data_IF_615077287337
#
_entry.id   IF_615077287337
#
_cell.length_a   1.000
_cell.length_b   1.000
_cell.length_c   1.000
_cell.angle_alpha   90.00
_cell.angle_beta   90.00
_cell.angle_gamma   90.00
#
_symmetry.space_group_name_H-M   'P 1'
#
loop_
_entity.id
_entity.type
_entity.pdbx_description
1 polymer ?
#
# COMPACT_ATOMS: atom_id res chain seq x y z
N UNK A 1 -6.01 1.48 -8.28
CA UNK A 1 -6.38 0.42 -7.34
C UNK A 1 -7.74 -0.22 -7.72
N UNK A 2 -7.97 -1.16 -7.61
CA UNK A 2 -9.52 -1.35 -8.41
C UNK A 2 -9.67 -1.98 -6.71
N UNK A 3 -11.15 -1.50 -6.10
CA UNK A 3 -11.32 -2.17 -5.20
C UNK A 3 -11.79 -3.22 -4.79
N UNK A 4 -11.36 -4.14 -4.19
CA UNK A 4 -11.67 -5.76 -3.60
C UNK A 4 -12.20 -5.85 -2.28
N UNK A 5 -13.40 -6.36 -2.41
CA UNK A 5 -14.00 -6.78 -1.26
C UNK A 5 -14.02 -8.13 -0.95
N UNK A 6 -14.22 -8.38 0.69
CA UNK A 6 -14.17 -9.64 1.17
C UNK A 6 -15.47 -10.24 0.81
N UNK A 7 -16.57 -9.52 0.19
CA UNK A 7 -17.88 -10.34 -0.43
C UNK A 7 -17.83 -10.83 -2.16
N UNK A 8 -17.07 -9.99 -2.76
CA UNK A 8 -17.05 -10.37 -3.94
C UNK A 8 -15.66 -11.72 -3.83
N UNK A 9 -14.70 -12.02 -3.10
CA UNK A 9 -14.05 -12.69 -2.97
C UNK A 9 -14.62 -14.41 -2.10
N UNK A 10 -15.88 -13.83 -1.52
CA UNK A 10 -16.89 -14.07 -0.76
C UNK A 10 -17.41 -15.58 -2.04
N UNK A 11 -18.03 -14.31 -2.67
CA UNK A 11 -18.49 -14.68 -4.20
C UNK A 11 -18.11 -15.70 -4.98
N UNK A 12 -16.98 -15.59 -5.34
CA UNK A 12 -16.11 -15.88 -6.41
C UNK A 12 -15.27 -17.54 -5.75
N UNK A 13 -14.79 -17.58 -4.56
CA UNK A 13 -14.26 -18.64 -3.79
C UNK A 13 -15.42 -19.93 -3.48
N UNK A 14 -16.63 -19.27 -3.20
CA UNK A 14 -17.88 -19.75 -2.72
C UNK A 14 -17.66 -20.38 -1.33
N UNK A 15 -16.88 -19.01 -0.84
CA UNK A 15 -16.76 -19.64 0.93
C UNK A 15 -17.22 -18.59 1.83
N UNK A 16 -17.29 -19.04 2.89
CA UNK A 16 -17.68 -17.75 3.95
C UNK A 16 -16.81 -16.31 3.87
N UNK A 17 -17.22 -15.06 4.47
CA UNK A 17 -16.09 -14.42 4.58
C UNK A 17 -15.21 -14.85 5.50
N UNK A 18 -15.87 -15.21 6.70
CA UNK A 18 -15.03 -15.83 7.93
C UNK A 18 -13.73 -17.12 7.16
N UNK A 19 -14.28 -17.75 6.47
CA UNK A 19 -13.37 -19.13 6.08
C UNK A 19 -12.02 -17.79 5.10
N UNK A 20 -12.70 -17.76 4.59
CA UNK A 20 -11.28 -16.55 3.79
C UNK A 20 -10.61 -16.06 4.85
N UNK A 21 -10.91 -14.79 5.64
CA UNK A 21 -10.29 -14.40 6.57
C UNK A 21 -8.73 -15.23 7.54
N UNK A 22 -9.87 -16.47 7.73
CA UNK A 22 -8.84 -17.46 8.33
C UNK A 22 -8.10 -18.30 7.50
N UNK A 23 -8.29 -18.37 6.29
CA UNK A 23 -7.50 -19.15 5.89
C UNK A 23 -6.39 -18.14 5.07
N UNK A 24 -6.75 -17.23 4.84
CA UNK A 24 -6.19 -15.89 4.31
C UNK A 24 -4.68 -15.63 5.97
N UNK A 25 -5.16 -15.48 6.61
CA UNK A 25 -4.59 -14.99 7.94
C UNK A 25 -3.67 -16.12 8.45
N UNK A 26 -3.57 -17.72 8.05
CA UNK A 26 -2.78 -18.39 8.46
C UNK A 26 -1.85 -18.41 7.59
N UNK A 27 -2.03 -18.18 6.52
CA UNK A 27 -1.08 -18.07 5.34
C UNK A 27 -0.27 -16.93 5.40
N UNK A 28 -0.46 -15.77 5.28
CA UNK A 28 -0.02 -14.72 5.35
C UNK A 28 0.72 -14.14 6.49
N UNK A 29 0.09 -14.35 7.89
CA UNK A 29 -0.04 -14.20 9.18
C UNK A 29 -0.60 -12.52 9.71
N UNK A 30 -1.31 -12.28 8.72
CA UNK A 30 -2.38 -10.54 8.75
C UNK A 30 -3.34 -10.80 8.27
N UNK A 31 -4.08 -10.08 8.83
CA UNK A 31 -5.60 -10.03 7.96
C UNK A 31 -5.53 -9.42 6.43
N UNK A 32 -6.77 -9.72 5.84
CA UNK A 32 -6.62 -9.65 4.44
C UNK A 32 -7.00 -7.90 4.16
N UNK A 33 -7.30 -7.28 5.71
CA UNK A 33 -7.51 -5.87 5.27
C UNK A 33 -6.35 -5.13 5.20
N UNK A 34 -5.21 -5.47 6.12
CA UNK A 34 -4.38 -5.06 6.85
C UNK A 34 -2.89 -5.42 5.60
N UNK A 35 -2.99 -6.67 4.97
CA UNK A 35 -2.18 -6.67 3.34
C UNK A 35 -2.61 -5.56 2.13
N UNK A 36 -4.33 -5.72 2.39
CA UNK A 36 -4.04 -4.48 1.59
C UNK A 36 -3.47 -3.13 1.98
N UNK A 37 -3.96 -2.75 2.97
CA UNK A 37 -3.55 -1.26 3.24
C UNK A 37 -1.63 -1.46 3.26
N UNK A 38 -1.26 -2.32 3.51
CA UNK A 38 0.11 -2.35 3.30
C UNK A 38 0.66 -2.16 1.96
N UNK A 39 0.54 -3.24 1.09
CA UNK A 39 0.04 -3.08 -0.01
C UNK A 39 -0.17 -1.63 -0.68
N UNK A 40 -0.93 -1.36 -0.42
CA UNK A 40 -1.20 0.20 -1.12
C UNK A 40 -0.42 1.45 -0.54
N UNK A 41 0.13 1.31 0.81
CA UNK A 41 1.82 1.97 1.22
C UNK A 41 2.60 2.06 0.51
N UNK A 42 3.17 0.40 0.35
CA UNK A 42 4.01 0.43 -0.96
C UNK A 42 4.20 0.98 -1.88
N UNK A 43 2.96 0.87 -2.42
CA UNK A 43 2.61 1.31 -4.03
C UNK A 43 2.37 2.88 -4.05
N UNK A 44 2.42 3.51 -2.75
CA UNK A 44 2.38 4.79 -2.09
C UNK A 44 3.48 5.25 -2.60
N UNK A 45 4.88 4.86 -1.40
CA UNK A 45 5.90 4.76 -1.33
C UNK A 45 6.71 4.63 -2.63
N UNK A 46 6.79 4.07 -3.29
CA UNK A 46 7.31 3.87 -4.99
C UNK A 46 6.82 5.07 -5.47
N UNK A 47 5.33 5.24 -5.87
CA UNK A 47 5.46 6.72 -6.29
C UNK A 47 5.57 7.48 -5.89
N UNK A 48 5.70 7.97 -4.97
CA UNK A 48 6.25 9.06 -4.15
C UNK A 48 7.81 9.54 -4.66
N UNK A 49 8.29 8.65 -5.02
CA UNK A 49 10.24 8.39 -5.21
C UNK A 49 10.10 8.54 -6.67
N UNK A 50 9.46 7.49 -7.42
CA UNK A 50 10.02 7.45 -8.50
C UNK A 50 8.85 8.07 -9.64
N UNK A 51 7.73 9.07 -9.06
CA UNK A 51 7.22 10.07 -9.79
C UNK A 51 7.33 11.43 -9.48
N UNK A 52 6.54 12.03 -10.33
CA UNK A 52 6.45 13.05 -9.60
C UNK A 52 4.86 13.65 -9.86
N UNK A 53 4.01 12.94 -9.63
CA UNK A 53 2.54 12.89 -9.10
C UNK A 53 2.54 13.74 -7.37
N UNK A 54 1.59 14.59 -7.59
CA UNK A 54 1.09 15.15 -6.30
C UNK A 54 0.87 14.13 -5.07
N UNK A 55 0.80 14.43 -4.35
CA UNK A 55 0.03 14.15 -3.02
C UNK A 55 -0.84 13.17 -3.01
N UNK A 56 -1.91 14.32 -3.67
CA UNK A 56 -3.26 13.62 -3.46
C UNK A 56 -3.65 12.77 -4.91
N UNK A 57 -2.89 12.70 -6.42
CA UNK A 57 -2.68 11.90 -7.37
C UNK A 57 -2.56 10.49 -6.96
N UNK A 58 -1.64 10.61 -6.05
CA UNK A 58 -1.10 9.20 -5.31
C UNK A 58 -2.04 8.61 -4.67
N UNK A 59 -2.91 9.66 -3.65
CA UNK A 59 -3.62 8.88 -3.05
C UNK A 59 -4.93 8.49 -3.77
N UNK A 60 -5.24 9.38 -3.94
CA UNK A 60 -6.68 8.64 -5.47
C UNK A 60 -5.97 7.39 -6.05
N UNK A 61 -4.90 7.41 -6.50
CA UNK A 61 -4.43 6.12 -7.23
C UNK A 61 -4.33 4.68 -6.29
N UNK A 62 -3.82 4.78 -4.97
CA UNK A 62 -3.39 3.84 -4.39
C UNK A 62 -4.87 3.79 -3.63
N UNK A 63 -6.32 4.05 -3.58
CA UNK A 63 -7.37 4.03 -3.45
C UNK A 63 -8.00 4.34 -2.01
N UNK A 64 -7.40 5.91 -1.98
CA UNK A 64 -7.91 7.08 -0.42
C UNK A 64 -8.48 8.03 -1.39
N UNK A 65 -9.70 8.87 -1.38
CA UNK A 65 -10.22 9.94 -2.03
C UNK A 65 -9.76 10.81 -0.76
N UNK A 66 -9.74 10.95 0.24
CA UNK A 66 -9.51 11.43 1.48
C UNK A 66 -8.14 11.54 1.60
N UNK A 67 -7.42 13.08 1.22
CA UNK A 67 -5.60 12.78 1.32
C UNK A 67 -5.25 12.86 2.52
N UNK A 68 -6.00 13.91 3.69
CA UNK A 68 -5.56 13.90 4.92
C UNK A 68 -5.45 12.39 5.86
N UNK A 69 -6.33 11.46 5.66
CA UNK A 69 -6.86 9.97 5.93
C UNK A 69 -5.44 9.07 5.64
N UNK A 70 -5.01 9.03 4.21
CA UNK A 70 -4.18 8.36 3.31
C UNK A 70 -2.71 9.14 4.08
N UNK A 71 -2.64 10.51 4.27
CA UNK A 71 -1.17 10.87 5.17
C UNK A 71 -1.12 10.62 6.28
N UNK A 72 -1.91 10.47 7.20
CA UNK A 72 -2.10 9.71 8.58
C UNK A 72 -1.89 8.42 8.36
N UNK A 73 -2.35 7.11 7.97
CA UNK A 73 -2.20 6.35 7.56
C UNK A 73 -1.08 5.97 7.31
N UNK A 74 -0.41 6.39 5.83
CA UNK A 74 1.15 6.32 5.60
C UNK A 74 2.09 6.74 6.70
N UNK A 75 1.78 8.05 6.96
CA UNK A 75 2.82 7.96 8.39
C UNK A 75 3.13 6.87 9.15
N UNK A 76 1.48 6.53 9.18
CA UNK A 76 1.63 5.12 10.71
C UNK A 76 2.64 4.10 10.12
N UNK A 77 2.27 3.51 8.93
CA UNK A 77 2.77 2.17 8.05
C UNK A 77 4.10 2.50 7.80
N UNK A 78 4.77 3.62 7.22
CA UNK A 78 5.90 4.02 6.93
C UNK A 78 6.99 4.74 7.86
N UNK A 79 5.98 5.34 8.87
CA UNK A 79 7.21 5.58 9.37
C UNK A 79 7.74 7.29 9.48
N UNK A 80 7.39 7.51 8.56
CA UNK A 80 7.74 9.18 7.84
C UNK A 80 6.27 9.34 7.35
N UNK A 81 6.53 11.02 7.29
CA UNK A 81 5.26 11.32 6.48
C UNK A 81 5.63 11.60 5.09
N UNK A 82 4.15 11.30 4.11
CA UNK A 82 4.78 11.40 2.11
C UNK A 82 5.63 12.32 1.95
N UNK A 83 5.55 13.98 2.53
CA UNK A 83 6.47 15.00 2.27
C UNK A 83 7.60 14.69 2.51
N UNK A 84 8.22 14.04 3.93
CA UNK A 84 9.37 13.92 4.37
C UNK A 84 10.42 12.61 3.54
N UNK A 85 9.25 11.09 3.31
CA UNK A 85 9.87 10.25 2.26
C UNK A 85 10.40 10.99 0.76
N UNK A 86 9.94 12.27 0.28
CA UNK A 86 10.43 12.49 -1.34
C UNK A 86 11.47 13.18 -0.49
N UNK A 87 11.72 13.74 0.37
CA UNK A 87 12.68 14.75 0.53
C UNK A 87 13.89 13.64 0.72
N UNK A 88 13.28 13.09 1.67
CA UNK A 88 14.84 12.19 1.94
C UNK A 88 15.32 10.83 1.16
N UNK A 89 14.36 10.55 0.02
CA UNK A 89 14.97 9.75 -0.84
C UNK A 89 15.12 10.15 -2.32
N UNK A 90 15.23 11.68 -2.62
CA UNK A 90 15.91 12.40 -3.32
C UNK A 90 17.55 12.85 -3.50
N UNK A 91 17.78 12.76 -2.04
CA UNK A 91 19.35 12.85 -1.39
C UNK A 91 19.73 11.40 -1.45
N UNK A 92 19.33 10.21 -1.26
CA UNK A 92 19.62 8.61 -1.63
C UNK A 92 19.90 8.56 -3.20
N UNK A 93 18.65 8.50 -3.75
CA UNK A 93 18.44 8.21 -5.20
C UNK A 93 19.27 8.68 -6.24
N UNK A 94 19.97 9.82 -5.97
CA UNK A 94 20.89 10.32 -6.51
C UNK A 94 22.69 9.36 -6.44
N UNK A 95 22.24 7.90 -5.21
CA UNK A 95 22.92 7.03 -5.68
C UNK A 95 22.55 5.70 -5.58
N UNK A 96 22.15 5.72 -7.43
CA UNK A 96 21.94 4.19 -8.03
C UNK A 96 21.18 2.74 -6.98
N UNK A 97 20.52 2.46 -8.34
CA UNK A 97 20.00 1.20 -8.66
C UNK A 97 19.83 -0.28 -7.64
N UNK A 98 19.48 0.09 -6.25
CA UNK A 98 18.90 -0.92 -5.68
C UNK A 98 17.45 -1.49 -5.41
N UNK A 99 16.61 -0.83 -5.58
CA UNK A 99 15.11 -0.95 -5.34
C UNK A 99 14.70 -1.83 -6.01
N UNK A 100 14.85 -2.70 -7.27
CA UNK A 100 14.13 -3.71 -7.97
C UNK A 100 14.40 -4.89 -7.31
N UNK A 101 15.41 -5.22 -6.39
CA UNK A 101 14.82 -6.52 -5.57
C UNK A 101 13.85 -6.48 -4.48
N UNK A 102 13.74 -5.27 -4.02
CA UNK A 102 12.62 -5.48 -3.32
C UNK A 102 10.97 -6.08 -3.49
N UNK A 103 10.94 -5.65 -4.29
CA UNK A 103 9.10 -6.16 -4.83
C UNK A 103 9.12 -7.30 -5.11
N UNK A 104 9.99 -8.53 -5.50
CA UNK A 104 9.65 -9.81 -6.23
C UNK A 104 10.32 -10.96 -4.52
N UNK A 105 9.86 -10.63 -3.25
CA UNK A 105 9.56 -11.45 -2.27
C UNK A 105 8.74 -10.97 -1.17
#
# INVERSE_FOLDING_TARGET
MRKITLEQLSKKFRASVSYICHEFTKEYRISPINYVIQRRMTEAKWSLTNTELSQAEISWRVGYENVDHFAKLFLRHVGCSPTITVGNLKIVLRNKKSYLYFLNR
#
